data_IF_283242644645
#
_entry.id   IF_283242644645
#
_cell.length_a   1.000
_cell.length_b   1.000
_cell.length_c   1.000
_cell.angle_alpha   90.00
_cell.angle_beta   90.00
_cell.angle_gamma   90.00
#
_symmetry.space_group_name_H-M   'P 1'
#
loop_
_entity.id
_entity.type
_entity.pdbx_description
1 polymer ?
#
# COMPACT_ATOMS: atom_id res chain seq x y z
N UNK A 1 0.46 25.11 -20.96
CA UNK A 1 0.74 23.61 -20.59
C UNK A 1 1.95 23.51 -19.19
N UNK A 2 0.93 23.41 -17.96
CA UNK A 2 2.20 23.45 -16.70
C UNK A 2 3.38 22.67 -16.93
N UNK A 3 4.43 23.43 -16.61
CA UNK A 3 5.99 22.65 -16.46
C UNK A 3 5.91 21.01 -15.67
N UNK A 4 5.95 20.46 -16.44
CA UNK A 4 5.87 18.48 -15.64
C UNK A 4 6.63 18.64 -14.45
N UNK A 5 6.38 18.17 -13.25
CA UNK A 5 7.79 18.12 -12.53
C UNK A 5 7.46 16.66 -11.03
N UNK A 6 8.54 15.84 -11.36
CA UNK A 6 8.21 14.45 -10.52
C UNK A 6 8.26 14.59 -8.95
N UNK A 7 8.19 15.82 -8.35
CA UNK A 7 7.74 15.90 -6.96
C UNK A 7 6.72 17.12 -7.33
N UNK A 8 5.77 16.73 -6.44
CA UNK A 8 4.43 17.91 -6.24
C UNK A 8 5.18 19.28 -5.96
N UNK A 9 4.88 20.43 -6.22
CA UNK A 9 4.45 21.87 -5.75
C UNK A 9 3.99 22.25 -4.49
N UNK A 10 2.94 21.60 -4.80
CA UNK A 10 0.97 21.83 -4.37
C UNK A 10 0.74 20.26 -4.00
N UNK A 11 0.23 19.99 -2.54
CA UNK A 11 0.05 18.97 -2.46
C UNK A 11 -1.85 19.02 -2.67
N UNK A 12 -2.06 18.29 -3.87
CA UNK A 12 -3.80 17.97 -4.25
C UNK A 12 -4.10 16.00 -3.71
N UNK A 13 -4.66 15.69 -3.07
CA UNK A 13 -4.99 14.59 -2.80
C UNK A 13 -5.30 13.36 -3.89
N UNK A 14 -5.91 14.07 -4.78
CA UNK A 14 -6.44 13.68 -6.13
C UNK A 14 -5.03 13.40 -7.35
N UNK A 15 -4.31 14.43 -7.53
CA UNK A 15 -3.61 14.21 -8.13
C UNK A 15 -2.51 13.24 -7.66
N UNK A 16 -2.11 12.98 -6.20
CA UNK A 16 -1.12 11.99 -5.23
C UNK A 16 -1.80 11.00 -5.07
N UNK A 17 -2.63 10.76 -5.68
CA UNK A 17 -3.56 9.63 -6.26
C UNK A 17 -3.29 8.78 -6.93
N UNK A 18 -2.70 9.45 -8.68
CA UNK A 18 -2.66 9.53 -9.57
C UNK A 18 -0.73 8.89 -9.85
N UNK A 19 -1.15 8.11 -10.80
CA UNK A 19 0.56 7.84 -10.81
C UNK A 19 1.56 8.89 -11.52
N UNK A 20 0.60 9.23 -12.82
CA UNK A 20 1.28 10.54 -13.51
C UNK A 20 0.36 11.94 -13.25
N UNK A 21 0.02 12.14 -11.91
CA UNK A 21 -1.06 13.24 -11.63
C UNK A 21 -1.93 13.92 -12.67
N UNK A 22 -2.58 13.03 -13.90
CA UNK A 22 -3.72 13.52 -14.23
C UNK A 22 -5.00 13.31 -13.97
N UNK A 23 -5.06 12.50 -12.88
CA UNK A 23 -6.52 11.72 -12.80
C UNK A 23 -7.57 13.26 -12.38
N UNK A 24 -9.05 13.11 -12.82
CA UNK A 24 -9.73 14.14 -12.43
C UNK A 24 -10.35 13.80 -12.20
N UNK A 25 -11.22 12.42 -11.49
CA UNK A 25 -11.99 11.89 -10.21
C UNK A 25 -11.49 10.77 -9.48
N UNK A 26 -11.39 11.21 -7.75
CA UNK A 26 -10.92 10.04 -6.63
C UNK A 26 -11.59 8.65 -6.83
N UNK A 27 -10.41 7.59 -7.09
CA UNK A 27 -10.73 6.15 -7.55
C UNK A 27 -10.97 5.44 -6.50
N UNK A 28 -10.18 5.91 -5.34
CA UNK A 28 -10.49 5.36 -4.01
C UNK A 28 -11.00 6.28 -2.77
N UNK A 29 -11.32 5.81 -1.21
CA UNK A 29 -12.06 6.30 -0.07
C UNK A 29 -10.65 7.08 0.56
N UNK A 30 -9.85 6.90 0.24
CA UNK A 30 -9.10 7.54 0.83
C UNK A 30 -8.59 9.09 0.34
N UNK A 31 -8.06 8.73 -1.34
CA UNK A 31 -8.39 10.40 -1.78
C UNK A 31 -9.50 11.03 -1.25
N UNK A 32 -11.19 10.69 -1.60
CA UNK A 32 -12.39 11.16 -0.72
C UNK A 32 -12.07 12.01 0.56
N UNK A 33 -11.69 10.99 1.28
CA UNK A 33 -11.62 11.70 2.87
C UNK A 33 -10.59 12.42 2.83
N UNK A 34 -9.42 12.85 2.14
CA UNK A 34 -8.64 13.48 2.11
C UNK A 34 -9.22 14.94 1.73
N UNK A 35 -9.54 14.84 0.06
CA UNK A 35 -10.33 15.88 -0.48
C UNK A 35 -11.10 16.39 0.19
N UNK A 36 -11.69 15.35 1.78
CA UNK A 36 -13.30 16.51 2.22
C UNK A 36 -12.43 16.91 3.80
N UNK A 37 -10.90 16.72 3.63
CA UNK A 37 -10.64 16.63 5.19
C UNK A 37 -10.38 17.86 5.39
N UNK A 38 -10.35 19.04 6.85
CA UNK A 38 -10.08 20.15 7.09
C UNK A 38 -8.63 19.99 7.97
N UNK A 39 -6.98 19.60 7.65
CA UNK A 39 -6.34 20.13 8.35
C UNK A 39 -5.42 21.06 8.52
N UNK A 40 -5.18 21.14 9.13
CA UNK A 40 -4.30 22.08 9.82
C UNK A 40 -3.22 21.78 10.69
N UNK A 41 -2.05 22.79 10.23
CA UNK A 41 -0.79 22.19 10.62
C UNK A 41 -0.60 22.06 12.74
N UNK A 42 -0.32 21.33 13.46
CA UNK A 42 -0.16 21.45 14.92
C UNK A 42 0.73 23.55 15.22
N UNK A 43 -0.26 23.80 15.35
CA UNK A 43 0.66 25.72 16.02
C UNK A 43 1.54 25.17 17.15
N UNK A 44 1.59 24.17 17.92
CA UNK A 44 2.45 24.24 19.07
C UNK A 44 3.98 23.89 18.76
N UNK A 45 4.44 23.76 17.11
CA UNK A 45 5.62 23.26 16.53
C UNK A 45 6.46 24.73 16.64
N UNK A 46 7.40 25.35 17.54
CA UNK A 46 8.59 26.43 17.06
C UNK A 46 8.78 25.74 16.10
N UNK A 47 10.13 26.71 15.63
CA UNK A 47 11.08 26.93 14.23
C UNK A 47 11.02 26.10 13.31
N UNK A 48 12.18 27.22 12.45
CA UNK A 48 12.10 27.02 10.99
C UNK A 48 12.01 25.40 10.13
N UNK A 49 10.11 25.32 9.21
CA UNK A 49 10.09 24.57 8.70
C UNK A 49 11.34 24.01 7.83
N UNK A 50 11.56 25.25 7.05
CA UNK A 50 12.49 25.27 5.70
C UNK A 50 14.23 24.12 6.84
N UNK A 51 14.37 24.57 7.50
CA UNK A 51 15.62 24.22 8.02
C UNK A 51 15.49 23.04 8.95
N UNK A 52 13.68 22.50 8.95
CA UNK A 52 13.25 21.25 9.57
C UNK A 52 13.70 19.84 8.84
N UNK A 53 14.19 18.90 9.08
CA UNK A 53 14.24 17.44 8.48
C UNK A 53 13.02 16.64 9.06
N UNK A 54 12.14 15.70 7.95
CA UNK A 54 11.52 14.95 8.54
C UNK A 54 12.37 13.33 8.52
N UNK A 55 11.99 12.98 9.19
CA UNK A 55 12.70 11.18 9.20
C UNK A 55 11.94 10.21 10.03
N UNK A 56 11.93 8.90 9.27
CA UNK A 56 10.78 8.24 9.47
C UNK A 56 11.25 6.48 9.35
N UNK A 57 9.96 5.90 9.32
CA UNK A 57 10.70 4.66 9.61
C UNK A 57 11.77 4.05 10.60
N UNK A 58 12.02 5.16 11.83
CA UNK A 58 12.62 4.19 12.94
C UNK A 58 12.15 2.94 13.43
N UNK A 59 13.02 2.31 14.24
CA UNK A 59 12.95 1.54 15.10
C UNK A 59 12.04 2.44 16.55
N UNK A 60 11.25 1.46 16.72
CA UNK A 60 10.57 1.96 18.30
C UNK A 60 11.47 1.86 19.32
N UNK A 61 12.29 1.61 19.71
CA UNK A 61 13.35 1.87 20.02
C UNK A 61 14.33 3.09 20.54
N UNK A 62 14.58 3.41 19.11
CA UNK A 62 15.38 4.44 18.78
C UNK A 62 15.15 5.44 19.54
N UNK A 63 15.95 6.41 20.47
CA UNK A 63 16.16 7.80 21.39
C UNK A 63 16.17 8.33 20.44
N UNK A 64 16.15 9.94 21.05
CA UNK A 64 16.40 10.86 20.49
C UNK A 64 17.95 11.11 20.89
N UNK A 65 18.59 10.85 21.35
CA UNK A 65 19.98 10.81 22.15
C UNK A 65 20.71 10.43 20.52
N UNK A 66 20.30 9.14 20.51
CA UNK A 66 20.76 8.26 19.42
C UNK A 66 21.13 8.46 17.71
N UNK A 67 19.61 9.50 17.74
CA UNK A 67 19.34 10.52 16.48
C UNK A 67 20.42 11.86 16.48
N UNK A 68 19.94 12.41 17.91
CA UNK A 68 21.24 13.56 17.76
C UNK A 68 23.04 13.14 17.19
N UNK A 69 23.27 12.16 17.85
CA UNK A 69 24.37 11.41 17.82
C UNK A 69 24.49 11.28 16.15
N UNK A 70 23.70 10.29 15.27
CA UNK A 70 23.96 10.09 14.26
C UNK A 70 23.56 11.32 13.15
N UNK A 71 23.11 12.40 13.23
CA UNK A 71 22.85 13.09 12.41
C UNK A 71 23.54 14.42 13.11
N UNK A 72 24.41 14.87 13.81
CA UNK A 72 24.84 15.66 14.34
C UNK A 72 26.77 15.60 13.06
N UNK A 73 27.02 14.32 12.62
CA UNK A 73 28.01 14.73 11.32
C UNK A 73 28.05 15.51 10.28
N UNK A 74 26.47 15.44 9.86
CA UNK A 74 25.77 16.56 9.04
C UNK A 74 26.12 17.92 9.29
N UNK A 75 26.02 18.28 10.55
CA UNK A 75 26.22 19.81 10.98
C UNK A 75 25.24 19.73 12.30
N UNK A 76 25.42 21.06 13.17
CA UNK A 76 24.92 21.95 14.46
C UNK A 76 23.53 21.45 14.22
N UNK A 77 22.77 20.66 14.91
CA UNK A 77 21.38 20.54 15.13
C UNK A 77 21.16 21.44 16.26
N UNK A 78 19.97 22.13 16.03
CA UNK A 78 18.99 23.43 17.14
C UNK A 78 18.14 22.33 17.86
N UNK A 79 18.02 21.22 17.32
CA UNK A 79 16.40 20.96 17.83
C UNK A 79 16.15 19.48 17.64
N UNK A 80 15.74 18.37 18.25
CA UNK A 80 15.48 16.78 17.87
C UNK A 80 13.88 16.95 18.53
N UNK A 81 12.78 16.43 17.96
CA UNK A 81 11.68 16.01 18.52
C UNK A 81 11.55 14.55 17.69
N UNK A 82 11.79 13.94 18.98
CA UNK A 82 11.14 12.06 18.27
C UNK A 82 9.49 12.16 18.74
N UNK A 83 8.29 12.16 17.92
CA UNK A 83 7.29 12.07 17.85
C UNK A 83 6.97 10.89 18.77
N UNK A 84 6.54 10.67 19.79
CA UNK A 84 5.39 9.89 20.55
C UNK A 84 4.03 9.56 20.95
N UNK A 85 3.71 8.67 20.90
CA UNK A 85 2.40 8.46 21.35
C UNK A 85 2.08 9.69 22.79
N UNK A 86 0.90 10.32 23.11
CA UNK A 86 0.66 11.05 24.21
C UNK A 86 0.29 10.37 25.46
N UNK A 87 -0.68 8.67 24.85
CA UNK A 87 -1.34 8.25 26.04
C UNK A 87 -0.27 6.96 26.30
N UNK A 88 0.57 6.56 25.66
CA UNK A 88 1.29 5.38 25.90
C UNK A 88 2.35 5.84 26.02
N UNK A 89 3.33 6.68 25.65
CA UNK A 89 4.90 7.18 25.78
C UNK A 89 5.46 6.57 24.39
N UNK A 90 4.47 5.99 23.93
CA UNK A 90 5.68 4.68 22.78
C UNK A 90 6.01 5.94 21.72
N UNK A 91 7.02 5.44 20.92
CA UNK A 91 7.73 6.57 19.72
C UNK A 91 6.80 5.78 18.45
N UNK A 92 6.25 6.82 17.74
CA UNK A 92 5.47 6.44 16.63
C UNK A 92 6.41 6.09 15.54
N UNK A 93 7.92 6.06 15.58
CA UNK A 93 8.75 5.81 14.62
C UNK A 93 8.87 6.87 13.46
N UNK A 94 8.90 8.44 13.90
CA UNK A 94 9.24 9.19 13.28
C UNK A 94 9.80 10.50 14.35
N UNK A 95 10.30 11.19 13.60
CA UNK A 95 11.45 12.49 14.47
C UNK A 95 11.80 13.54 13.07
N UNK A 96 11.25 15.03 13.56
CA UNK A 96 12.06 16.11 13.03
C UNK A 96 13.40 16.31 13.57
N UNK A 97 13.91 16.83 13.09
CA UNK A 97 15.34 17.54 13.27
C UNK A 97 15.53 18.58 12.57
N UNK A 98 16.03 19.62 13.87
CA UNK A 98 15.49 21.47 12.89
C UNK A 98 17.67 21.40 13.03
N UNK A 99 18.35 22.07 11.94
CA UNK A 99 19.29 22.50 11.96
C UNK A 99 19.49 23.69 11.88
N UNK A 100 20.88 24.38 12.33
CA UNK A 100 20.82 25.22 12.09
C UNK A 100 20.98 26.40 11.15
N UNK A 101 21.81 25.36 10.35
CA UNK A 101 22.38 26.16 8.78
C UNK A 101 21.58 24.84 7.62
N UNK A 102 20.79 25.66 6.48
CA UNK A 102 20.50 24.93 5.63
C UNK A 102 21.54 23.84 4.98
N UNK A 103 22.85 24.44 4.67
CA UNK A 103 23.98 23.64 3.88
C UNK A 103 23.57 21.77 4.55
N UNK A 104 23.96 22.18 5.61
CA UNK A 104 23.75 20.52 6.69
C UNK A 104 22.83 20.12 6.69
N UNK A 105 21.44 20.64 6.97
CA UNK A 105 20.12 19.81 6.49
C UNK A 105 20.26 19.58 4.70
N UNK A 106 20.62 20.31 3.74
CA UNK A 106 20.97 19.73 2.56
C UNK A 106 21.65 18.76 2.27
N UNK A 107 22.45 18.44 2.72
CA UNK A 107 23.55 17.45 3.13
C UNK A 107 22.90 16.06 3.81
N UNK A 108 22.54 16.04 5.10
CA UNK A 108 21.73 15.19 5.74
C UNK A 108 20.54 14.35 5.00
N UNK A 109 19.57 15.50 3.90
CA UNK A 109 18.44 15.01 3.22
C UNK A 109 19.45 14.01 2.47
N UNK A 110 20.26 14.63 1.65
CA UNK A 110 20.94 13.87 -0.03
C UNK A 110 21.45 12.58 0.89
N UNK A 111 22.40 12.64 2.17
CA UNK A 111 23.42 11.15 2.46
C UNK A 111 22.41 10.28 3.64
N UNK A 112 21.38 11.07 4.40
CA UNK A 112 21.25 10.40 5.69
C UNK A 112 20.00 8.85 4.97
N UNK A 113 19.18 9.55 3.95
CA UNK A 113 18.20 8.61 3.42
C UNK A 113 18.39 6.81 2.94
N UNK A 114 17.76 6.44 3.88
CA UNK A 114 17.98 4.59 4.23
C UNK A 114 19.15 4.40 4.22
N UNK A 115 19.87 4.87 5.27
CA UNK A 115 20.94 4.61 6.58
C UNK A 115 20.00 3.62 7.43
N UNK A 116 20.99 2.98 7.60
CA UNK A 116 20.62 1.64 9.01
C UNK A 116 20.82 1.91 9.96
N UNK A 117 19.59 2.43 10.74
CA UNK A 117 19.51 2.84 12.56
C UNK A 117 19.08 1.62 12.93
N UNK A 118 19.56 0.89 14.11
CA UNK A 118 18.84 -0.03 15.18
C UNK A 118 17.84 -0.96 13.91
N UNK A 119 18.85 -1.90 13.14
CA UNK A 119 18.64 -2.64 11.72
C UNK A 119 17.52 -2.19 11.03
N UNK A 120 16.81 -0.90 11.40
CA UNK A 120 15.47 -0.21 9.94
C UNK A 120 16.24 0.43 9.15
N UNK A 121 15.80 0.77 7.81
CA UNK A 121 16.29 1.68 7.15
C UNK A 121 15.44 3.42 7.16
N UNK A 122 16.20 3.75 7.15
CA UNK A 122 15.42 5.23 7.62
C UNK A 122 15.11 5.93 6.78
N UNK A 123 13.89 6.50 6.40
CA UNK A 123 13.34 7.27 5.09
C UNK A 123 13.47 8.82 5.58
N UNK A 124 14.17 9.81 5.06
CA UNK A 124 14.87 11.24 5.22
C UNK A 124 13.77 12.02 3.89
N UNK A 125 13.28 13.13 4.60
CA UNK A 125 12.53 13.90 3.37
C UNK A 125 12.53 15.35 4.17
N UNK A 126 12.05 16.27 3.40
CA UNK A 126 12.17 18.05 3.91
C UNK A 126 9.96 17.15 4.65
N UNK A 127 10.63 18.59 5.78
CA UNK A 127 9.17 18.48 6.92
C UNK A 127 8.08 19.43 5.33
N UNK A 128 7.31 18.49 5.20
CA UNK A 128 6.11 18.67 4.30
C UNK A 128 4.64 19.67 5.25
N UNK A 129 4.74 19.70 6.23
CA UNK A 129 3.76 20.15 6.82
C UNK A 129 3.62 21.24 7.23
N UNK A 130 4.69 21.56 7.39
CA UNK A 130 4.29 23.57 7.49
C UNK A 130 4.58 24.24 5.85
N UNK A 131 5.40 23.35 5.01
CA UNK A 131 5.97 23.83 4.07
C UNK A 131 5.02 23.90 2.65
N UNK A 132 4.39 22.41 2.74
CA UNK A 132 3.73 22.23 1.52
C UNK A 132 2.22 22.62 1.24
N UNK A 133 1.67 23.13 1.12
CA UNK A 133 0.60 24.41 0.49
C UNK A 133 -0.42 22.85 0.73
N UNK A 134 -1.72 22.69 1.16
CA UNK A 134 -2.39 21.73 0.99
C UNK A 134 -2.55 20.35 1.97
N UNK A 135 -1.36 20.20 2.34
CA UNK A 135 -0.45 19.01 2.99
C UNK A 135 -1.49 18.39 3.92
N UNK A 136 -2.17 17.11 3.56
CA UNK A 136 -3.25 16.26 4.21
C UNK A 136 -2.49 14.71 4.77
N UNK A 137 -2.08 14.85 5.90
CA UNK A 137 -1.50 13.96 6.67
C UNK A 137 -1.93 12.26 6.52
N UNK A 138 -0.86 11.04 6.42
CA UNK A 138 -1.25 9.49 5.89
C UNK A 138 -2.79 9.27 6.75
N UNK A 139 -3.19 9.44 8.15
CA UNK A 139 -4.15 9.36 8.36
C UNK A 139 -5.49 10.02 8.08
N UNK A 140 -5.72 10.60 7.34
CA UNK A 140 -6.56 11.74 6.59
C UNK A 140 -7.15 11.09 4.96
N UNK A 141 -6.19 10.15 4.80
CA UNK A 141 -6.29 9.65 3.30
C UNK A 141 -5.33 10.20 2.37
N UNK A 142 -4.43 11.21 2.84
CA UNK A 142 -3.17 11.52 2.48
C UNK A 142 -1.91 10.89 2.17
N UNK A 143 -0.99 11.98 2.62
CA UNK A 143 0.37 11.60 2.65
C UNK A 143 0.91 10.92 1.73
N UNK A 144 2.33 10.47 1.19
CA UNK A 144 2.97 10.58 -0.14
C UNK A 144 3.47 8.86 0.83
N UNK A 145 3.71 8.15 -0.35
CA UNK A 145 4.08 6.78 -0.37
C UNK A 145 3.00 5.89 -0.42
N UNK A 146 3.40 4.59 0.63
CA UNK A 146 2.89 3.28 0.26
C UNK A 146 3.76 2.57 -0.16
N UNK A 147 3.35 1.34 0.49
CA UNK A 147 3.11 -0.23 -0.26
C UNK A 147 2.05 -0.22 -1.40
N UNK A 148 2.41 -1.23 -2.21
CA UNK A 148 1.76 -1.82 -3.46
C UNK A 148 0.51 -2.84 -2.43
N UNK A 149 0.98 -3.32 -1.50
CA UNK A 149 0.06 -4.41 -0.93
C UNK A 149 -0.87 -3.69 0.04
N UNK A 150 -0.70 -2.36 0.37
CA UNK A 150 -1.43 -1.65 1.06
C UNK A 150 -2.52 -0.99 0.17
N UNK A 151 -2.80 -1.15 -0.96
CA UNK A 151 -3.57 -0.47 -1.98
C UNK A 151 -3.94 0.82 -2.23
N UNK A 152 -2.76 1.50 -0.52
CA UNK A 152 -3.08 3.01 -1.02
C UNK A 152 -1.52 3.36 -1.76
N UNK A 153 -1.24 3.86 -2.65
CA UNK A 153 -0.28 4.30 -3.18
C UNK A 153 -0.18 6.01 -3.70
N UNK A 154 0.35 6.75 -3.18
CA UNK A 154 0.53 8.68 -3.62
C UNK A 154 1.81 8.39 -3.96
N UNK A 155 2.01 9.52 -4.59
CA UNK A 155 3.02 9.94 -6.13
C UNK A 155 2.80 11.30 -5.63
N UNK A 156 4.01 11.73 -5.92
CA UNK A 156 4.76 13.21 -5.71
C UNK A 156 5.62 13.55 -4.57
N UNK A 157 5.79 12.82 -4.19
CA UNK A 157 6.99 12.75 -3.49
C UNK A 157 8.45 12.34 -3.52
N UNK A 158 9.47 11.73 -2.57
CA UNK A 158 10.87 11.41 -2.86
C UNK A 158 10.20 10.29 -3.44
N UNK A 159 10.09 9.03 -2.36
CA UNK A 159 9.81 7.27 -2.97
C UNK A 159 8.84 7.11 -3.98
N UNK A 160 8.00 7.97 -4.34
CA UNK A 160 7.06 7.96 -5.47
C UNK A 160 6.89 8.70 -6.10
N UNK A 161 8.26 9.50 -6.76
CA UNK A 161 7.81 10.68 -7.98
C UNK A 161 6.40 10.24 -8.75
N UNK A 162 5.83 11.26 -9.56
CA UNK A 162 4.94 11.30 -10.54
C UNK A 162 5.75 10.93 -12.00
N UNK A 163 5.02 9.90 -12.63
CA UNK A 163 5.84 9.57 -14.09
C UNK A 163 5.41 10.50 -14.77
N UNK A 164 6.20 10.70 -15.96
CA UNK A 164 5.69 11.56 -16.90
C UNK A 164 4.13 10.78 -18.03
N UNK A 165 3.45 11.70 -17.98
CA UNK A 165 2.28 11.66 -18.95
C UNK A 165 2.99 10.84 -20.04
N UNK A 166 2.09 9.95 -20.52
CA UNK A 166 1.94 9.19 -21.82
C UNK A 166 1.73 10.05 -22.63
N UNK A 167 1.74 10.93 -23.37
CA UNK A 167 1.75 11.36 -24.60
C UNK A 167 1.35 10.30 -26.13
N UNK A 168 0.30 9.55 -25.61
CA UNK A 168 0.18 8.64 -26.80
C UNK A 168 -0.97 9.89 -27.88
N UNK A 169 -0.47 9.72 -28.97
CA UNK A 169 -1.07 10.47 -29.89
C UNK A 169 -2.79 9.66 -29.76
N UNK A 170 -4.04 10.60 -29.85
CA UNK A 170 -4.88 10.36 -29.40
C UNK A 170 -5.66 9.40 -31.02
N UNK A 171 -5.23 8.09 -31.07
CA UNK A 171 -5.63 7.36 -32.02
C UNK A 171 -6.96 6.84 -31.60
N UNK A 172 -7.81 8.20 -32.75
CA UNK A 172 -8.98 8.04 -32.54
C UNK A 172 -9.58 6.53 -33.15
N UNK A 173 -10.02 5.79 -31.77
CA UNK A 173 -10.53 4.75 -32.00
C UNK A 173 -11.30 3.84 -33.46
N UNK A 174 -11.10 4.51 -34.82
CA UNK A 174 -11.50 4.20 -35.33
C UNK A 174 -11.60 2.12 -36.32
N UNK A 175 -10.89 1.45 -34.84
CA UNK A 175 -11.42 0.18 -35.25
C UNK A 175 -12.18 -0.71 -35.07
N UNK A 176 -13.44 0.03 -34.30
CA UNK A 176 -14.63 0.19 -33.91
C UNK A 176 -15.77 0.68 -34.82
N UNK A 177 -14.92 1.12 -36.30
CA UNK A 177 -16.17 2.38 -37.08
C UNK A 177 -16.55 1.35 -37.95
N UNK A 178 -17.97 0.71 -37.91
CA UNK A 178 -19.29 0.57 -38.75
C UNK A 178 -18.57 -0.47 -40.08
N UNK A 179 -18.70 -1.39 -39.60
CA UNK A 179 -19.11 -3.15 -40.43
C UNK A 179 -20.46 -3.39 -40.10
N UNK A 180 -20.87 -3.33 -40.99
CA UNK A 180 -22.30 -4.07 -41.66
C UNK A 180 -22.84 -5.49 -40.67
N UNK A 181 -24.26 -4.62 -40.29
CA UNK A 181 -24.96 -6.09 -39.68
C UNK A 181 -25.59 -7.24 -40.81
N UNK A 182 -24.32 -8.11 -41.01
CA UNK A 182 -25.11 -9.79 -41.32
C UNK A 182 -24.98 -10.57 -40.48
N UNK A 183 -26.27 -11.25 -39.85
CA UNK A 183 -26.75 -11.92 -38.94
C UNK A 183 -26.12 -13.78 -39.85
N UNK A 184 -25.09 -13.86 -39.38
CA UNK A 184 -24.90 -15.83 -39.67
C UNK A 184 -25.67 -16.49 -38.82
N UNK A 185 -26.94 -16.58 -39.60
CA UNK A 185 -27.16 -18.12 -38.87
C UNK A 185 -26.71 -19.35 -38.97
N UNK A 186 -26.35 -19.70 -37.43
CA UNK A 186 -26.02 -21.11 -37.57
C UNK A 186 -27.46 -22.03 -37.46
N UNK A 187 -28.01 -22.35 -37.88
CA UNK A 187 -28.80 -23.55 -38.20
C UNK A 187 -28.61 -24.49 -36.98
N UNK A 188 -29.52 -25.37 -36.05
CA UNK A 188 -29.67 -26.30 -35.49
C UNK A 188 -29.81 -27.66 -36.43
N UNK A 189 -28.75 -28.45 -36.36
CA UNK A 189 -29.18 -29.93 -36.05
C UNK A 189 -28.01 -30.72 -35.12
N UNK A 190 -28.42 -31.75 -33.76
CA UNK A 190 -29.64 -31.92 -33.74
C UNK A 190 -29.19 -32.72 -32.40
N UNK A 191 -30.07 -33.10 -31.44
CA UNK A 191 -30.43 -33.91 -30.51
C UNK A 191 -28.90 -34.41 -29.32
N UNK A 192 -29.38 -34.07 -28.42
CA UNK A 192 -30.51 -35.29 -27.31
C UNK A 192 -30.23 -34.25 -25.89
N UNK A 193 -31.67 -34.50 -25.65
CA UNK A 193 -32.08 -34.49 -23.87
C UNK A 193 -31.86 -35.05 -22.72
N UNK A 194 -31.53 -35.15 -21.77
CA UNK A 194 -31.93 -36.57 -21.11
C UNK A 194 -32.14 -35.62 -19.33
N UNK A 195 -33.64 -35.48 -19.42
CA UNK A 195 -33.87 -34.98 -17.80
C UNK A 195 -34.34 -36.77 -17.08
N UNK A 196 -33.69 -36.80 -15.52
CA UNK A 196 -33.84 -37.92 -15.08
C UNK A 196 -33.07 -39.19 -15.23
N UNK A 197 -32.37 -39.60 -13.98
CA UNK A 197 -32.92 -40.44 -12.74
C UNK A 197 -32.00 -40.34 -12.15
N UNK A 198 -32.05 -40.83 -10.48
CA UNK A 198 -31.15 -40.60 -9.23
C UNK A 198 -30.16 -42.32 -9.75
N UNK A 199 -28.92 -42.45 -9.15
CA UNK A 199 -28.70 -43.16 -8.26
C UNK A 199 -27.04 -43.66 -8.28
N UNK A 200 -26.52 -43.17 -7.01
CA UNK A 200 -25.36 -43.73 -6.09
C UNK A 200 -24.83 -44.80 -6.46
N UNK A 201 -23.45 -44.43 -5.66
CA UNK A 201 -22.58 -45.48 -5.09
C UNK A 201 -21.02 -45.68 -5.48
N UNK A 202 -20.03 -45.04 -4.83
CA UNK A 202 -18.83 -45.62 -4.58
C UNK A 202 -17.67 -45.68 -5.38
N UNK A 203 -16.31 -44.88 -5.01
CA UNK A 203 -15.34 -45.46 -4.54
C UNK A 203 -14.68 -46.71 -5.77
N UNK A 204 -13.77 -46.23 -6.59
CA UNK A 204 -12.06 -47.04 -6.29
C UNK A 204 -11.18 -46.62 -7.53
N UNK A 205 -9.80 -46.39 -6.93
CA UNK A 205 -8.48 -46.66 -7.11
C UNK A 205 -8.05 -46.85 -8.98
N UNK A 206 -6.88 -46.22 -8.75
CA UNK A 206 -5.94 -46.39 -9.35
C UNK A 206 -5.67 -46.61 -11.12
N UNK A 207 -4.09 -45.96 -11.44
CA UNK A 207 -3.67 -46.21 -12.61
C UNK A 207 -3.76 -45.12 -13.35
N UNK A 208 -2.88 -44.37 -13.90
CA UNK A 208 -1.11 -45.01 -14.53
C UNK A 208 -0.76 -43.96 -15.72
N UNK A 209 -0.10 -42.87 -15.22
CA UNK A 209 0.05 -42.28 -16.80
C UNK A 209 1.62 -42.51 -17.40
N UNK A 210 1.75 -42.57 -18.46
CA UNK A 210 2.74 -43.06 -19.34
C UNK A 210 3.94 -41.87 -19.77
N UNK A 211 4.77 -41.41 -19.57
CA UNK A 211 6.12 -40.80 -20.03
C UNK A 211 6.29 -40.42 -21.40
N UNK A 212 6.82 -38.91 -21.22
CA UNK A 212 8.08 -38.80 -22.66
C UNK A 212 8.85 -37.89 -21.78
N UNK A 213 9.88 -37.82 -22.35
CA UNK A 213 11.06 -37.57 -21.97
C UNK A 213 11.97 -36.30 -22.68
N UNK A 214 12.63 -35.75 -21.61
CA UNK A 214 13.97 -34.66 -22.03
C UNK A 214 14.03 -33.54 -21.95
N UNK A 215 14.47 -32.84 -20.79
CA UNK A 215 16.25 -33.55 -20.01
C UNK A 215 16.72 -32.33 -20.59
N UNK A 216 17.45 -31.40 -19.30
CA UNK A 216 18.71 -30.82 -19.01
C UNK A 216 18.99 -30.56 -17.28
N UNK A 217 19.62 -30.96 -16.84
CA UNK A 217 21.02 -31.18 -16.51
C UNK A 217 21.24 -30.35 -15.11
N UNK A 218 21.57 -30.56 -13.88
CA UNK A 218 22.30 -30.14 -12.78
C UNK A 218 22.27 -31.36 -12.38
N UNK A 219 23.29 -31.77 -11.82
CA UNK A 219 24.68 -31.52 -10.99
C UNK A 219 23.94 -31.84 -9.67
N UNK A 220 24.63 -33.10 -9.17
CA UNK A 220 25.33 -33.47 -8.03
C UNK A 220 26.36 -33.00 -7.23
N UNK A 221 25.62 -32.90 -5.83
CA UNK A 221 26.30 -32.19 -4.56
C UNK A 221 25.55 -32.42 -3.51
N UNK A 222 26.05 -33.31 -2.26
CA UNK A 222 25.54 -33.71 -1.36
C UNK A 222 25.26 -32.58 -0.32
N UNK A 223 24.05 -33.37 1.07
CA UNK A 223 24.00 -32.97 2.24
C UNK A 223 23.37 -32.05 2.61
N UNK A 224 22.39 -31.88 3.19
CA UNK A 224 22.13 -32.65 4.71
C UNK A 224 20.27 -32.64 5.50
N UNK A 225 20.09 -33.60 6.22
CA UNK A 225 18.90 -33.54 6.88
C UNK A 225 18.33 -31.96 7.66
N UNK A 226 17.74 -31.65 7.31
CA UNK A 226 16.54 -31.18 8.76
C UNK A 226 15.02 -30.53 8.06
N UNK A 227 14.50 -30.54 9.04
CA UNK A 227 12.83 -29.87 8.98
C UNK A 227 11.89 -30.18 7.52
N UNK A 228 11.40 -31.63 8.02
CA UNK A 228 9.72 -31.87 7.55
C UNK A 228 8.56 -31.26 8.69
N UNK A 229 9.09 -30.79 9.32
CA UNK A 229 8.13 -30.41 10.37
C UNK A 229 7.25 -29.44 10.20
N UNK A 230 7.18 -28.28 9.87
CA UNK A 230 6.93 -26.96 10.44
C UNK A 230 6.17 -26.50 9.15
N UNK A 231 5.68 -27.16 8.00
CA UNK A 231 4.83 -26.56 7.07
C UNK A 231 3.09 -27.68 7.21
N UNK A 232 3.26 -28.33 8.05
CA UNK A 232 2.17 -29.36 8.81
C UNK A 232 0.71 -28.34 9.93
N UNK A 233 2.12 -27.40 10.51
CA UNK A 233 1.44 -26.53 11.61
C UNK A 233 0.63 -25.05 10.95
N UNK A 234 1.13 -25.15 9.76
CA UNK A 234 0.98 -23.84 9.25
C UNK A 234 -0.63 -23.87 8.20
N UNK A 235 -0.98 -25.06 7.77
CA UNK A 235 -1.97 -25.27 7.64
C UNK A 235 -3.76 -25.02 8.30
N UNK A 236 -3.47 -26.00 9.02
CA UNK A 236 -4.01 -26.31 10.56
C UNK A 236 -4.84 -25.01 11.28
N UNK A 237 -4.12 -23.95 11.27
CA UNK A 237 -4.22 -22.53 11.80
C UNK A 237 -5.19 -21.75 10.78
N UNK A 238 -4.66 -21.67 9.43
CA UNK A 238 -5.94 -20.78 8.11
C UNK A 238 -7.19 -21.57 8.08
N UNK A 239 -7.36 -22.72 8.54
CA UNK A 239 -8.89 -23.30 8.49
C UNK A 239 -9.44 -23.18 9.86
N UNK A 240 -8.94 -22.62 10.89
CA UNK A 240 -9.97 -22.32 12.35
C UNK A 240 -10.32 -20.99 11.78
N UNK A 241 -9.31 -20.15 11.50
CA UNK A 241 -9.96 -18.91 11.68
C UNK A 241 -10.86 -18.42 10.27
N UNK A 242 -11.27 -19.00 9.24
CA UNK A 242 -12.45 -19.37 8.46
C UNK A 242 -13.63 -19.52 8.96
N UNK A 243 -13.46 -20.48 10.19
CA UNK A 243 -15.00 -21.72 10.75
C UNK A 243 -15.50 -20.28 11.76
N UNK A 244 -14.50 -19.70 12.13
CA UNK A 244 -14.86 -18.70 13.41
C UNK A 244 -15.32 -17.30 12.44
N UNK A 245 -15.20 -16.51 11.29
CA UNK A 245 -15.39 -15.23 10.67
C UNK A 245 -17.27 -15.93 9.98
N UNK A 246 -17.40 -17.58 9.70
CA UNK A 246 -18.58 -18.07 9.56
C UNK A 246 -19.76 -17.63 10.82
N UNK A 247 -19.24 -18.13 11.72
CA UNK A 247 -20.11 -18.26 12.78
C UNK A 247 -20.71 -16.88 13.46
N UNK A 248 -19.48 -16.36 13.40
CA UNK A 248 -19.52 -14.49 13.35
C UNK A 248 -20.71 -13.75 12.50
N UNK A 249 -20.57 -13.94 11.63
CA UNK A 249 -21.55 -13.79 10.42
C UNK A 249 -23.30 -14.56 10.27
N UNK A 250 -22.99 -15.26 11.34
CA UNK A 250 -24.65 -16.40 11.43
C UNK A 250 -25.12 -15.43 12.75
N UNK A 251 -24.23 -15.03 13.83
CA UNK A 251 -25.25 -14.45 15.06
C UNK A 251 -25.69 -13.05 14.58
N UNK A 252 -24.65 -12.59 14.30
CA UNK A 252 -25.56 -10.93 13.88
C UNK A 252 -26.37 -11.09 12.37
N UNK A 253 -26.96 -12.75 11.98
CA UNK A 253 -28.42 -12.39 11.10
C UNK A 253 -29.47 -12.56 12.04
N UNK A 254 -29.37 -13.58 12.95
CA UNK A 254 -30.16 -14.07 14.24
C UNK A 254 -30.67 -12.74 14.94
N UNK A 255 -29.80 -11.72 15.04
CA UNK A 255 -29.49 -11.10 16.27
C UNK A 255 -31.13 -9.52 15.59
N UNK A 256 -30.81 -9.49 14.34
CA UNK A 256 -31.43 -9.11 13.49
C UNK A 256 -32.63 -8.86 12.99
N UNK A 257 -32.83 -10.29 13.12
CA UNK A 257 -34.64 -10.98 12.67
C UNK A 257 -35.27 -10.73 13.90
N UNK A 258 -34.22 -10.96 14.92
CA UNK A 258 -35.57 -10.79 16.34
C UNK A 258 -35.73 -9.09 16.57
N UNK A 259 -35.00 -8.44 16.12
CA UNK A 259 -35.22 -6.58 16.30
C UNK A 259 -36.10 -6.15 15.46
N UNK A 260 -36.27 -7.17 14.25
CA UNK A 260 -37.68 -6.36 13.27
C UNK A 260 -38.71 -7.07 13.96
N UNK A 261 -38.85 -8.37 14.56
CA UNK A 261 -39.89 -8.92 14.66
C UNK A 261 -41.15 -8.25 16.08
N UNK A 262 -39.84 -7.05 17.06
CA UNK A 262 -40.58 -6.74 18.21
C UNK A 262 -40.92 -5.58 17.83
N UNK A 263 -40.73 -5.22 16.67
CA UNK A 263 -41.15 -3.37 15.53
C UNK A 263 -42.91 -3.81 15.38
N UNK A 264 -43.10 -4.87 15.26
CA UNK A 264 -44.79 -5.45 15.14
C UNK A 264 -45.41 -5.80 15.49
N UNK A 265 -45.42 -5.76 17.15
CA UNK A 265 -46.15 -6.50 18.13
C UNK A 265 -46.92 -4.79 18.99
#
# INVERSE_FOLDING_TARGET
MADWAPIAKEYDPLKAGSIDGTDEEPHDRAIWRAMLARYVPNKGVTGDPHLTLFVARLNLQTTEEKLKEVFSRYGDIRKVRLVRDLVTGFSKGYAFIEYKEERALLKAHRDANRLVIDQHEIFVDFELERTLKGWIPRRLGGGFGGKKESGQLRFGGRDRPFRKPINLPNMKNDFYGEGSSEKRNWSREGTRDWRTRDRDHERSRDKRWPERERSWAWGDGERERDSKEERSRGRERKDRDRKDRDRDRSRDRDTKKQRDDDKHR
#
